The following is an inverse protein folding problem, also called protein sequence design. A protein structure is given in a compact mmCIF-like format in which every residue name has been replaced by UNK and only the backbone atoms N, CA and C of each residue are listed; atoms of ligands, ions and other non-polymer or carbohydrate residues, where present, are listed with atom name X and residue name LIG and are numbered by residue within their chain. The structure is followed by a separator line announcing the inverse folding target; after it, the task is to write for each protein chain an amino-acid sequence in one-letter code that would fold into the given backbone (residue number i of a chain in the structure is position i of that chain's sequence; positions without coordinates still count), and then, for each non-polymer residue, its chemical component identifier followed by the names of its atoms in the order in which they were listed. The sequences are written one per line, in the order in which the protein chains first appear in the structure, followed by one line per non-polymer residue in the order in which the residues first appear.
data_IF_008408313248
#
_entry.id   IF_008408313248
#
_cell.length_a   1.000
_cell.length_b   1.000
_cell.length_c   1.000
_cell.angle_alpha   90.00
_cell.angle_beta   90.00
_cell.angle_gamma   90.00
#
_symmetry.space_group_name_H-M   'P 1'
#
loop_
_entity.id
_entity.type
_entity.pdbx_description
1 polymer ?
#
# COMPACT_ATOMS: atom_id res chain seq x y z
N UNK A 1 15.95 -15.70 11.94
CA UNK A 1 14.50 -15.61 11.47
C UNK A 1 14.70 -14.54 10.92
N UNK A 2 14.18 -14.51 9.32
CA UNK A 2 14.10 -13.24 8.66
C UNK A 2 13.02 -12.77 7.87
N UNK A 3 12.19 -11.59 7.93
CA UNK A 3 11.03 -11.64 7.31
C UNK A 3 11.00 -10.16 6.88
N UNK A 4 10.13 -10.39 5.46
CA UNK A 4 9.90 -8.73 5.19
C UNK A 4 8.58 -8.22 5.49
N UNK A 5 8.37 -6.90 5.22
CA UNK A 5 6.96 -6.33 5.23
C UNK A 5 6.44 -5.78 4.11
N UNK A 6 4.94 -5.93 4.17
CA UNK A 6 4.64 -5.35 3.22
C UNK A 6 2.84 -4.11 2.90
N UNK A 7 3.39 -3.09 2.63
CA UNK A 7 2.33 -2.35 2.35
C UNK A 7 2.00 -2.26 0.83
N UNK A 8 0.82 -1.27 0.74
CA UNK A 8 0.35 -1.02 -0.79
C UNK A 8 -0.43 1.03 -0.60
N UNK A 9 0.19 1.93 -1.38
CA UNK A 9 -0.67 2.79 -1.14
C UNK A 9 -1.31 3.18 -2.91
N UNK A 10 -2.39 4.05 -2.79
CA UNK A 10 -2.79 5.14 -3.83
C UNK A 10 -1.52 6.61 -3.65
N UNK A 11 -1.56 6.91 -4.84
CA UNK A 11 -1.36 8.87 -5.06
C UNK A 11 -2.73 9.26 -4.63
N UNK A 12 -2.81 10.19 -3.83
CA UNK A 12 -3.70 11.27 -3.67
C UNK A 12 -3.25 12.52 -4.29
N UNK A 13 -3.93 13.33 -5.29
CA UNK A 13 -3.05 14.71 -5.57
C UNK A 13 -3.74 15.67 -4.82
N UNK A 14 -2.52 16.07 -4.03
CA UNK A 14 -2.49 17.85 -3.29
C UNK A 14 -3.00 18.95 -4.25
N UNK A 15 -3.53 19.73 -3.40
CA UNK A 15 -4.00 21.13 -4.28
C UNK A 15 -3.92 22.63 -2.86
N UNK A 16 -3.48 22.80 -3.74
CA UNK A 16 -3.12 24.40 -2.66
C UNK A 16 -4.04 25.83 -3.12
N UNK A 17 -5.04 26.41 -2.91
CA UNK A 17 -5.54 27.57 -3.05
C UNK A 17 -4.77 28.17 -3.60
N UNK A 18 -5.03 28.80 -4.29
CA UNK A 18 -4.29 30.15 -4.83
C UNK A 18 -5.10 31.84 -4.70
N UNK A 19 -5.33 32.20 -4.01
CA UNK A 19 -5.87 33.47 -3.63
C UNK A 19 -6.36 33.93 -4.77
N UNK A 20 -5.20 35.16 -5.23
CA UNK A 20 -4.77 36.05 -6.70
C UNK A 20 -5.43 35.09 -7.59
N UNK A 21 -5.24 34.17 -8.06
CA UNK A 21 -5.84 33.73 -9.18
C UNK A 21 -7.10 32.75 -9.17
N UNK A 22 -7.94 32.62 -8.10
CA UNK A 22 -9.05 31.99 -7.69
C UNK A 22 -9.20 30.86 -8.14
N UNK A 23 -7.95 29.89 -8.21
CA UNK A 23 -7.72 28.90 -8.80
C UNK A 23 -6.60 28.01 -7.71
N UNK A 24 -6.66 26.73 -8.11
CA UNK A 24 -5.83 25.23 -7.14
C UNK A 24 -4.37 25.40 -8.17
N UNK A 25 -3.24 25.06 -7.33
CA UNK A 25 -2.48 24.41 -7.94
C UNK A 25 -1.72 23.05 -7.76
N UNK A 26 -1.33 21.95 -8.38
CA UNK A 26 -1.42 21.30 -7.96
C UNK A 26 0.22 21.28 -6.85
N UNK A 27 0.25 20.30 -5.64
CA UNK A 27 1.47 20.23 -4.84
C UNK A 27 1.70 19.09 -4.88
N UNK A 28 3.43 18.72 -4.83
CA UNK A 28 4.16 18.14 -5.05
C UNK A 28 4.84 18.00 -3.80
N UNK A 29 5.37 16.49 -3.07
CA UNK A 29 4.72 15.55 -3.90
C UNK A 29 2.82 15.37 -3.62
N UNK A 30 2.73 14.19 -4.44
CA UNK A 30 1.24 13.98 -4.12
C UNK A 30 1.21 12.87 -2.28
N UNK A 31 -0.30 13.26 -1.68
CA UNK A 31 0.10 12.47 -0.80
C UNK A 31 -0.30 10.99 -0.70
N UNK A 32 0.13 9.95 -0.12
CA UNK A 32 -0.78 8.48 -0.34
C UNK A 32 -1.25 8.28 0.98
N UNK A 33 -1.81 7.32 0.36
CA UNK A 33 -2.76 6.84 1.52
C UNK A 33 -2.65 5.30 1.15
N UNK A 34 -2.72 3.94 2.64
CA UNK A 34 -2.73 2.82 2.57
C UNK A 34 -3.77 2.34 1.67
N UNK A 35 -3.82 1.08 1.50
CA UNK A 35 -4.76 0.67 0.68
C UNK A 35 -4.24 -1.05 0.58
N UNK A 36 -5.44 -2.23 0.69
CA UNK A 36 -5.25 -3.29 0.66
C UNK A 36 -3.96 -4.14 -0.45
N UNK A 37 -3.21 -5.05 -0.62
CA UNK A 37 -2.03 -5.07 -1.30
C UNK A 37 -2.80 -5.52 -2.79
N UNK A 38 -2.07 -5.03 -3.77
CA UNK A 38 -2.95 -4.77 -4.91
C UNK A 38 -3.76 -3.88 -5.65
N UNK A 39 -3.74 -2.80 -4.64
CA UNK A 39 -4.83 -2.10 -4.70
C UNK A 39 -4.02 -0.51 -5.21
N UNK A 40 -2.68 -1.22 -4.79
CA UNK A 40 -1.86 0.48 -4.64
C UNK A 40 -1.01 0.49 -6.75
N UNK A 41 0.19 1.21 -5.98
CA UNK A 41 1.29 1.55 -6.78
C UNK A 41 2.72 1.19 -6.69
N UNK A 42 2.95 -0.06 -5.64
CA UNK A 42 3.87 -0.44 -5.39
C UNK A 42 4.01 -1.50 -6.31
N UNK A 43 5.00 -1.61 -6.99
CA UNK A 43 5.48 -2.86 -7.36
C UNK A 43 5.85 -4.35 -7.34
N UNK A 44 4.88 -4.67 -6.63
CA UNK A 44 4.98 -6.40 -5.25
C UNK A 44 4.83 -6.98 -6.55
N UNK A 45 4.98 -7.55 -7.90
CA UNK A 45 4.95 -8.28 -8.37
C UNK A 45 6.63 -8.69 -8.83
N UNK A 46 7.57 -7.16 -9.15
CA UNK A 46 9.03 -7.32 -8.84
C UNK A 46 9.58 -7.64 -7.82
N UNK A 47 9.40 -6.98 -6.74
CA UNK A 47 9.84 -7.27 -5.65
C UNK A 47 9.54 -8.50 -4.93
N UNK A 48 8.41 -9.55 -5.47
CA UNK A 48 8.42 -10.85 -5.22
C UNK A 48 9.40 -11.64 -6.09
N UNK A 49 9.39 -10.95 -7.11
CA UNK A 49 10.44 -11.86 -8.28
C UNK A 49 11.62 -11.91 -7.87
N UNK A 50 12.33 -10.39 -6.81
CA UNK A 50 13.66 -10.56 -6.58
C UNK A 50 13.75 -11.01 -5.14
N UNK A 51 12.73 -11.34 -4.78
CA UNK A 51 13.22 -12.17 -3.26
C UNK A 51 13.25 -13.41 -3.17
N UNK A 52 12.56 -13.78 -4.53
CA UNK A 52 12.15 -15.36 -5.30
C UNK A 52 13.85 -15.88 -5.74
N UNK A 53 14.59 -14.76 -6.47
CA UNK A 53 15.53 -14.97 -7.30
C UNK A 53 16.57 -14.61 -6.61
N UNK A 54 16.85 -14.13 -5.17
CA UNK A 54 17.92 -14.01 -4.16
C UNK A 54 17.55 -14.75 -3.37
N UNK A 55 17.02 -16.16 -3.10
CA UNK A 55 16.49 -17.66 -2.52
C UNK A 55 15.88 -16.89 -0.64
N UNK A 56 15.09 -15.63 -0.80
CA UNK A 56 14.40 -15.67 0.26
C UNK A 56 13.33 -16.54 0.72
N UNK A 57 13.97 -17.20 1.82
CA UNK A 57 12.94 -18.39 2.62
C UNK A 57 12.38 -18.29 3.69
N UNK A 58 12.06 -16.68 3.91
CA UNK A 58 11.52 -16.18 5.14
C UNK A 58 9.86 -15.63 4.87
N UNK A 59 9.33 -14.72 6.46
CA UNK A 59 8.25 -14.61 6.77
C UNK A 59 8.11 -13.23 5.98
N UNK A 60 6.87 -13.63 5.28
CA UNK A 60 6.00 -12.21 4.50
C UNK A 60 4.77 -11.42 5.46
N UNK A 61 4.95 -10.83 6.34
CA UNK A 61 3.96 -9.81 7.11
C UNK A 61 3.54 -8.82 6.28
N UNK A 62 1.88 -8.44 6.14
CA UNK A 62 1.04 -7.32 5.57
C UNK A 62 0.95 -6.66 6.88
N UNK A 63 1.14 -5.09 6.92
CA UNK A 63 1.57 -4.33 8.06
C UNK A 63 -0.21 -3.15 7.25
N UNK A 64 -0.51 -2.91 8.69
CA UNK A 64 -1.52 -1.29 8.27
C UNK A 64 -0.93 -0.24 9.64
N UNK A 65 -0.34 0.16 8.95
CA UNK A 65 0.54 1.52 9.71
C UNK A 65 0.14 3.02 9.56
N UNK A 66 -0.92 2.89 8.84
CA UNK A 66 -1.79 4.70 8.41
C UNK A 66 -2.94 4.17 8.15
N UNK A 67 -3.94 5.22 8.19
CA UNK A 67 -5.95 4.96 7.98
C UNK A 67 -5.58 4.57 6.66
N UNK A 68 -6.64 3.54 6.40
CA UNK A 68 -6.86 3.15 5.38
C UNK A 68 -8.68 3.97 5.12
N UNK A 69 -8.67 3.62 4.30
CA UNK A 69 -10.60 4.25 3.47
C UNK A 69 -11.21 3.11 4.27
N UNK A 70 -12.22 4.09 4.99
CA UNK A 70 -13.26 3.04 6.10
C UNK A 70 -13.08 3.45 7.40
N UNK A 71 -11.82 3.60 7.22
CA UNK A 71 -11.37 3.64 9.00
C UNK A 71 -10.51 2.80 9.77
N UNK A 72 -10.55 2.39 10.94
CA UNK A 72 -9.45 1.43 11.94
C UNK A 72 -10.95 0.68 12.68
N UNK A 73 -11.89 0.28 12.10
CA UNK A 73 -13.03 -0.39 12.73
C UNK A 73 -12.23 -2.13 12.44
N UNK A 74 -12.88 -3.00 13.36
CA UNK A 74 -12.15 -4.20 13.11
C UNK A 74 -12.86 -5.00 11.96
N UNK A 75 -13.94 -4.77 11.80
CA UNK A 75 -14.57 -5.29 10.47
C UNK A 75 -13.93 -4.85 8.89
N UNK A 76 -13.71 -3.18 9.05
CA UNK A 76 -12.85 -2.68 7.99
C UNK A 76 -11.21 -3.39 7.57
N UNK A 77 -10.34 -3.42 8.72
CA UNK A 77 -9.05 -4.28 8.83
C UNK A 77 -9.10 -5.73 8.88
N UNK A 78 -10.18 -6.23 9.01
CA UNK A 78 -10.70 -7.71 8.76
C UNK A 78 -10.57 -7.93 7.34
N UNK A 79 -11.52 -6.87 6.46
CA UNK A 79 -11.66 -6.92 5.08
C UNK A 79 -10.56 -6.65 4.55
N UNK A 80 -9.78 -5.72 4.77
CA UNK A 80 -8.20 -5.60 4.10
C UNK A 80 -7.23 -6.67 3.85
N UNK A 81 -7.66 -6.70 5.62
CA UNK A 81 -6.36 -8.40 5.49
C UNK A 81 -6.90 -9.42 5.11
N UNK A 82 -7.58 -9.49 4.80
CA UNK A 82 -8.62 -11.34 3.95
C UNK A 82 -7.83 -10.86 2.20
N UNK A 83 -8.22 -9.13 1.83
CA UNK A 83 -7.71 -9.11 0.77
C UNK A 83 -6.11 -9.52 0.62
N UNK A 84 -5.35 -8.69 1.65
CA UNK A 84 -3.61 -8.65 1.70
C UNK A 84 -3.43 -10.37 1.52
N UNK A 85 -3.84 -11.02 2.20
CA UNK A 85 -3.72 -12.52 2.71
C UNK A 85 -4.13 -13.32 1.62
N UNK A 86 -5.34 -12.39 0.80
CA UNK A 86 -4.80 -13.72 -1.23
C UNK A 86 -4.29 -12.94 -1.98
N UNK A 87 -3.58 -11.70 -1.72
CA UNK A 87 -2.70 -11.43 -2.61
C UNK A 87 -1.40 -11.90 -2.19
N UNK A 88 -1.29 -12.07 -1.29
CA UNK A 88 0.33 -12.71 -0.68
C UNK A 88 0.42 -14.39 -1.34
N UNK A 89 -0.75 -14.73 -1.17
CA UNK A 89 -0.43 -16.37 -1.43
C UNK A 89 -0.22 -16.55 -2.89
N UNK A 90 -0.76 -15.94 -3.59
CA UNK A 90 -0.68 -15.71 -5.21
C UNK A 90 0.93 -15.49 -5.75
N UNK A 91 1.29 -14.65 -4.76
CA UNK A 91 2.72 -14.62 -4.51
C UNK A 91 4.25 -15.43 -4.35
N UNK A 92 3.36 -15.98 -3.28
CA UNK A 92 4.48 -17.11 -2.57
C UNK A 92 3.93 -18.48 -3.27
N UNK A 93 2.88 -18.63 -3.66
CA UNK A 93 2.77 -20.23 -4.32
C UNK A 93 3.45 -20.11 -5.89
#
# INVERSE_FOLDING_TARGET
MVQTTLADYIRIDRFQYQPPLINYRRVEPPAVRAVPLGEGFLDLNAFFAGLKDGGFDGYVAYEICSPIRGGGSEANLDAASIKALAAIRQWCE
#
